data_IF_304718839015
#
_entry.id   IF_304718839015
#
_cell.length_a   1.000
_cell.length_b   1.000
_cell.length_c   1.000
_cell.angle_alpha   90.00
_cell.angle_beta   90.00
_cell.angle_gamma   90.00
#
_symmetry.space_group_name_H-M   'P 1'
#
loop_
_entity.id
_entity.type
_entity.pdbx_description
1 polymer ?
#
# COMPACT_ATOMS: atom_id res chain seq x y z
N UNK A 1 -10.94 14.68 42.66
CA UNK A 1 -10.23 13.78 42.54
C UNK A 1 -9.87 12.92 41.01
N UNK A 2 -8.05 12.51 40.78
CA UNK A 2 -8.00 12.21 39.43
C UNK A 2 -8.40 10.65 40.17
N UNK A 3 -9.11 10.27 38.94
CA UNK A 3 -9.55 8.51 38.52
C UNK A 3 -8.26 8.20 38.56
N UNK A 4 -7.76 7.05 39.95
CA UNK A 4 -6.73 6.12 39.27
C UNK A 4 -7.67 4.95 38.46
N UNK A 5 -6.98 4.75 37.10
CA UNK A 5 -6.99 3.53 36.52
C UNK A 5 -5.80 2.84 36.41
N UNK A 6 -5.77 1.38 37.30
CA UNK A 6 -5.08 0.75 37.21
C UNK A 6 -5.15 -0.56 35.88
N UNK A 7 -4.42 -1.06 35.19
CA UNK A 7 -4.74 -1.71 34.32
C UNK A 7 -3.63 -3.14 34.76
N UNK A 8 -4.14 -3.92 35.10
CA UNK A 8 -3.77 -5.26 35.64
C UNK A 8 -2.52 -6.10 34.19
N UNK A 9 -1.31 -6.59 34.50
CA UNK A 9 -0.42 -7.16 34.02
C UNK A 9 0.23 -8.32 34.69
N UNK A 10 -0.24 -9.45 33.71
CA UNK A 10 0.96 -10.66 34.22
C UNK A 10 2.25 -10.49 34.35
N UNK A 11 3.24 -11.24 35.03
CA UNK A 11 4.17 -10.71 35.07
C UNK A 11 4.90 -11.46 33.59
N UNK A 12 4.31 -12.20 32.26
CA UNK A 12 5.19 -12.41 31.58
C UNK A 12 4.75 -11.10 30.38
N UNK A 13 3.18 -10.48 30.82
CA UNK A 13 3.13 -9.30 29.77
C UNK A 13 4.28 -7.99 30.37
N UNK A 14 4.24 -7.55 31.64
CA UNK A 14 5.25 -6.68 32.17
C UNK A 14 6.58 -7.13 31.44
N UNK A 15 7.23 -8.20 31.45
CA UNK A 15 8.32 -8.58 30.59
C UNK A 15 8.45 -8.03 29.36
N UNK A 16 7.22 -8.21 28.32
CA UNK A 16 7.29 -8.56 27.02
C UNK A 16 7.07 -6.49 26.83
N UNK A 17 6.50 -6.35 27.44
CA UNK A 17 6.36 -4.82 27.54
C UNK A 17 7.82 -3.84 27.59
N UNK A 18 8.07 -4.50 28.73
CA UNK A 18 9.92 -3.81 29.09
C UNK A 18 10.68 -4.23 27.86
N UNK A 19 10.48 -5.01 27.35
CA UNK A 19 11.26 -5.19 25.75
C UNK A 19 10.99 -4.38 25.04
N UNK A 20 9.55 -3.97 24.41
CA UNK A 20 8.93 -3.61 23.71
C UNK A 20 9.24 -2.34 23.75
N UNK A 21 9.68 -1.45 24.91
CA UNK A 21 10.03 -0.06 25.44
C UNK A 21 11.60 0.03 25.06
N UNK A 22 11.99 -0.91 25.31
CA UNK A 22 13.39 -0.52 25.04
C UNK A 22 13.94 -1.34 23.42
N UNK A 23 13.50 -1.72 22.47
CA UNK A 23 14.09 -2.81 21.34
C UNK A 23 13.14 -2.45 20.10
N UNK A 24 11.45 -2.25 20.45
CA UNK A 24 10.97 -2.15 19.23
C UNK A 24 11.16 -1.33 18.29
N UNK A 25 11.05 -1.39 17.16
CA UNK A 25 11.60 -1.24 16.44
C UNK A 25 11.05 0.71 15.63
N UNK A 26 9.35 0.44 16.16
CA UNK A 26 9.34 1.97 15.90
C UNK A 26 8.68 2.83 16.98
N UNK A 27 9.02 3.67 17.22
CA UNK A 27 9.05 4.92 18.46
C UNK A 27 8.16 5.30 19.03
N UNK A 28 6.57 5.07 18.35
CA UNK A 28 5.06 5.28 18.97
C UNK A 28 5.12 3.59 19.23
N UNK A 29 5.30 2.67 19.05
CA UNK A 29 5.55 1.27 19.98
C UNK A 29 5.81 1.13 21.15
N UNK A 30 7.07 1.68 21.02
CA UNK A 30 8.03 2.09 22.48
C UNK A 30 7.27 2.90 23.75
N UNK A 31 6.36 4.27 23.00
CA UNK A 31 6.03 5.07 23.82
C UNK A 31 4.32 4.36 24.58
N UNK A 32 3.56 3.70 23.32
CA UNK A 32 2.67 3.06 23.86
C UNK A 32 2.61 1.82 24.81
N UNK A 33 3.60 1.21 24.71
CA UNK A 33 4.09 0.19 25.70
C UNK A 33 4.56 0.97 27.19
N UNK A 34 5.40 1.81 27.17
CA UNK A 34 5.56 2.57 28.39
C UNK A 34 4.61 3.54 29.04
N UNK A 35 3.11 3.57 28.11
CA UNK A 35 1.90 4.38 28.54
C UNK A 35 1.65 3.16 29.84
N UNK A 36 1.32 1.85 29.12
CA UNK A 36 0.49 0.65 29.71
C UNK A 36 1.59 0.27 31.01
N UNK A 37 2.55 0.33 30.50
CA UNK A 37 3.67 -0.16 32.45
C UNK A 37 3.67 1.19 33.39
N UNK A 38 3.44 2.40 32.83
CA UNK A 38 3.12 2.99 34.06
C UNK A 38 1.77 3.33 34.35
N UNK A 39 0.74 3.02 33.76
CA UNK A 39 -0.74 2.97 34.28
C UNK A 39 -0.43 1.45 34.58
N UNK A 40 -0.04 0.40 34.73
CA UNK A 40 0.24 -1.00 35.68
C UNK A 40 0.94 -0.38 36.66
N UNK A 41 1.40 0.73 36.94
CA UNK A 41 2.36 0.88 38.53
C UNK A 41 1.67 2.12 38.73
N UNK A 42 0.83 2.38 38.58
CA UNK A 42 -0.37 3.08 39.09
C UNK A 42 -0.91 4.35 39.12
N UNK A 43 0.64 4.67 38.07
CA UNK A 43 0.15 6.54 37.94
C UNK A 43 -0.96 6.72 37.05
N UNK A 44 -1.51 8.29 37.71
CA UNK A 44 -2.63 8.61 36.86
C UNK A 44 -2.67 9.16 35.46
N UNK A 45 -3.46 8.72 34.66
CA UNK A 45 -3.92 9.27 33.26
C UNK A 45 -3.18 10.98 32.96
N UNK A 46 -3.77 11.30 34.27
CA UNK A 46 -2.86 12.94 34.07
C UNK A 46 -1.38 13.25 33.89
N UNK A 47 -0.73 12.35 34.87
CA UNK A 47 0.52 12.16 35.50
C UNK A 47 1.17 11.61 34.01
N UNK A 48 0.54 10.58 33.73
CA UNK A 48 0.95 9.59 32.59
C UNK A 48 1.08 10.47 31.12
N UNK A 49 0.04 11.56 30.99
CA UNK A 49 0.12 12.03 29.73
C UNK A 49 1.12 13.63 29.98
N UNK A 50 0.85 14.45 31.06
CA UNK A 50 2.34 14.87 31.73
C UNK A 50 3.63 14.53 31.26
N UNK A 51 4.03 13.38 31.81
CA UNK A 51 5.76 12.52 31.33
C UNK A 51 5.60 12.75 29.42
N UNK A 52 4.82 11.89 28.44
CA UNK A 52 4.42 11.89 27.30
C UNK A 52 4.06 13.86 26.59
N UNK A 53 4.21 14.72 27.48
CA UNK A 53 3.34 15.83 26.62
C UNK A 53 2.39 15.62 25.63
N UNK A 54 1.19 14.87 26.29
CA UNK A 54 0.05 14.29 25.39
C UNK A 54 -0.85 15.14 26.17
N UNK A 55 -2.17 15.35 25.52
CA UNK A 55 -3.25 15.27 26.02
C UNK A 55 -3.82 13.56 26.63
N UNK A 56 -4.53 13.99 27.61
CA UNK A 56 -5.08 12.42 28.74
C UNK A 56 -5.86 12.09 27.65
N UNK A 57 -6.70 12.18 27.12
CA UNK A 57 -7.66 11.43 25.93
C UNK A 57 -6.58 10.65 25.17
N UNK A 58 -5.73 10.87 25.16
CA UNK A 58 -4.77 9.85 24.28
C UNK A 58 -4.26 8.42 24.63
N UNK A 59 -4.09 9.15 26.19
CA UNK A 59 -4.05 7.72 27.16
C UNK A 59 -4.66 7.14 27.75
N UNK A 60 -6.28 7.64 27.87
CA UNK A 60 -7.26 7.35 27.55
C UNK A 60 -7.62 5.85 26.48
N UNK A 61 -7.83 6.11 25.50
CA UNK A 61 -7.88 5.90 24.20
C UNK A 61 -6.70 4.65 23.90
N UNK A 62 -5.54 4.90 24.07
CA UNK A 62 -4.53 3.96 24.48
C UNK A 62 -4.87 2.58 25.31
N UNK A 63 -5.15 2.64 26.84
CA UNK A 63 -5.50 2.39 27.47
C UNK A 63 -7.30 1.49 26.86
N UNK A 64 -8.07 2.15 26.68
CA UNK A 64 -9.21 1.01 25.99
C UNK A 64 -9.18 0.34 25.04
N UNK A 65 -7.82 0.71 23.88
CA UNK A 65 -7.34 -0.07 22.55
C UNK A 65 -6.38 -1.53 23.52
N UNK A 66 -5.85 -1.53 24.44
CA UNK A 66 -5.19 -1.82 25.15
C UNK A 66 -6.32 -3.28 26.10
N UNK A 67 -7.13 -2.56 26.62
CA UNK A 67 -8.24 -3.82 27.11
C UNK A 67 -8.70 -4.39 25.96
N UNK A 68 -8.83 -4.03 24.65
CA UNK A 68 -9.58 -4.29 23.87
C UNK A 68 -8.56 -5.85 22.75
N UNK A 69 -7.43 -5.40 22.57
CA UNK A 69 -6.57 -5.84 21.95
C UNK A 69 -5.05 -5.85 22.26
N UNK A 70 -5.35 -5.85 23.27
CA UNK A 70 -3.72 -6.55 24.02
C UNK A 70 -2.55 -5.92 23.31
N UNK A 71 -1.67 -6.98 23.14
CA UNK A 71 -0.24 -6.18 22.57
C UNK A 71 -0.43 -5.90 20.80
N UNK A 72 -2.01 -6.61 20.31
CA UNK A 72 -2.05 -5.93 19.01
C UNK A 72 -2.46 -4.09 19.01
N UNK A 73 -2.62 -3.85 19.99
CA UNK A 73 -2.52 -2.41 19.92
C UNK A 73 -1.45 -1.55 20.29
N UNK A 74 -0.64 -2.33 20.40
CA UNK A 74 0.94 -1.46 20.68
C UNK A 74 1.43 -1.36 19.43
N UNK A 75 1.40 -2.60 18.15
CA UNK A 75 1.65 -2.59 16.99
C UNK A 75 2.03 -1.23 16.19
N UNK A 76 2.56 -0.62 15.80
CA UNK A 76 2.57 0.39 14.56
C UNK A 76 2.17 -0.22 13.25
N UNK A 77 0.63 -0.88 13.08
CA UNK A 77 0.28 -0.81 11.51
C UNK A 77 0.60 -0.58 10.36
N UNK A 78 0.92 -1.24 9.69
CA UNK A 78 1.45 -0.51 7.87
C UNK A 78 -0.02 0.72 8.13
N UNK A 79 0.54 1.77 7.64
CA UNK A 79 -0.70 2.88 6.64
C UNK A 79 -0.67 2.67 5.41
N UNK A 80 -1.43 2.02 4.47
CA UNK A 80 -1.84 1.53 3.39
C UNK A 80 -2.35 3.37 3.34
N UNK A 81 -1.32 3.99 2.06
CA UNK A 81 -1.57 5.15 1.69
C UNK A 81 -2.91 5.26 0.66
N UNK A 82 -3.61 6.36 0.04
CA UNK A 82 -4.78 6.80 -0.78
C UNK A 82 -4.92 5.04 -1.27
N UNK A 83 -5.86 4.24 -1.15
CA UNK A 83 -6.17 3.03 -1.77
C UNK A 83 -6.19 3.23 -3.25
N UNK A 84 -5.44 2.30 -4.03
CA UNK A 84 -5.02 2.79 -5.28
C UNK A 84 -6.88 2.40 -6.36
N UNK A 85 -6.65 3.45 -7.36
CA UNK A 85 -8.17 3.40 -7.86
C UNK A 85 -8.28 2.73 -8.65
N UNK A 86 -7.31 1.60 -8.72
CA UNK A 86 -7.19 0.44 -9.79
C UNK A 86 -7.54 -0.60 -8.84
N UNK A 87 -8.81 -1.37 -8.31
CA UNK A 87 -9.11 -2.55 -7.74
C UNK A 87 -8.62 -3.67 -8.11
N UNK A 88 -8.22 -4.60 -7.89
CA UNK A 88 -7.74 -6.10 -9.00
C UNK A 88 -8.94 -6.62 -9.94
N UNK A 89 -10.00 -6.24 -9.94
CA UNK A 89 -11.13 -6.41 -10.53
C UNK A 89 -11.00 -5.82 -11.89
N UNK A 90 -10.93 -4.60 -11.82
CA UNK A 90 -10.45 -3.74 -12.87
C UNK A 90 -9.53 -3.63 -13.74
N UNK A 91 -8.41 -4.15 -12.93
CA UNK A 91 -7.08 -4.36 -13.76
C UNK A 91 -7.63 -5.91 -14.79
N UNK A 92 -8.25 -7.10 -13.65
CA UNK A 92 -8.29 -8.23 -14.61
C UNK A 92 -9.05 -7.68 -16.02
N UNK A 93 -9.89 -6.76 -15.82
CA UNK A 93 -11.04 -6.42 -16.94
C UNK A 93 -9.66 -5.70 -18.07
N UNK A 94 -9.17 -4.73 -17.61
CA UNK A 94 -8.13 -4.14 -18.28
C UNK A 94 -7.28 -4.98 -19.42
N UNK A 95 -6.89 -5.91 -18.78
CA UNK A 95 -5.81 -7.16 -19.29
C UNK A 95 -6.69 -7.70 -20.11
N UNK A 96 -8.10 -8.22 -20.22
CA UNK A 96 -9.10 -8.82 -21.34
C UNK A 96 -9.27 -7.85 -22.32
N UNK A 97 -9.29 -6.86 -22.38
CA UNK A 97 -9.76 -5.96 -23.06
C UNK A 97 -8.34 -5.77 -24.26
N UNK A 98 -7.81 -5.10 -23.34
CA UNK A 98 -5.72 -5.16 -24.36
C UNK A 98 -5.55 -6.70 -25.06
N UNK A 99 -5.76 -7.91 -23.69
CA UNK A 99 -6.19 -9.26 -24.93
C UNK A 99 -7.00 -9.41 -26.17
N UNK A 100 -7.86 -8.79 -25.76
CA UNK A 100 -8.95 -9.30 -27.20
C UNK A 100 -8.61 -8.31 -28.19
N UNK A 101 -8.00 -6.60 -27.69
CA UNK A 101 -7.97 -5.55 -28.85
C UNK A 101 -6.94 -4.81 -28.21
N UNK A 102 -5.72 -4.43 -29.59
CA UNK A 102 -5.03 -3.30 -29.48
C UNK A 102 -5.88 -2.22 -29.11
N UNK A 103 -5.28 -1.97 -27.92
CA UNK A 103 -6.36 -0.70 -27.24
C UNK A 103 -5.17 0.44 -26.45
N UNK A 104 -5.54 1.62 -26.87
CA UNK A 104 -4.64 3.02 -26.21
C UNK A 104 -5.07 2.86 -25.03
N UNK A 105 -3.96 3.55 -23.90
CA UNK A 105 -4.33 3.89 -22.95
C UNK A 105 -5.26 4.84 -22.30
N UNK A 106 -5.81 5.42 -23.41
CA UNK A 106 -6.74 6.77 -23.57
C UNK A 106 -7.91 6.00 -24.14
N UNK A 107 -8.07 4.99 -24.81
CA UNK A 107 -9.27 4.43 -25.15
C UNK A 107 -9.61 3.55 -24.07
N UNK A 108 -9.03 3.06 -22.93
CA UNK A 108 -9.14 2.04 -21.86
C UNK A 108 -9.73 3.13 -20.80
N UNK A 109 -8.99 4.54 -20.47
CA UNK A 109 -9.50 5.20 -20.07
C UNK A 109 -10.92 5.61 -19.91
N UNK A 110 -11.24 5.80 -20.89
CA UNK A 110 -12.72 6.20 -22.02
C UNK A 110 -13.67 4.83 -21.24
N UNK A 111 -13.28 4.14 -21.95
CA UNK A 111 -14.23 2.27 -21.70
C UNK A 111 -14.24 2.36 -20.14
N UNK A 112 -13.54 2.19 -19.87
CA UNK A 112 -13.22 2.36 -17.98
C UNK A 112 -14.39 3.25 -17.08
N UNK A 113 -13.97 4.47 -18.11
CA UNK A 113 -15.20 5.74 -17.66
C UNK A 113 -16.78 5.44 -17.76
N UNK A 114 -17.00 5.11 -18.94
CA UNK A 114 -18.18 4.55 -19.55
C UNK A 114 -18.51 3.69 -18.76
N UNK A 115 -18.31 2.41 -18.44
CA UNK A 115 -18.62 1.33 -17.69
C UNK A 115 -18.82 1.33 -16.34
N UNK A 116 -17.69 1.73 -15.76
CA UNK A 116 -17.58 1.85 -14.20
C UNK A 116 -17.52 3.39 -13.63
N UNK A 117 -17.51 4.42 -14.33
CA UNK A 117 -17.76 5.96 -13.81
C UNK A 117 -16.35 5.82 -13.14
N UNK A 118 -15.18 5.08 -13.34
CA UNK A 118 -14.05 5.33 -12.37
C UNK A 118 -13.25 6.36 -13.61
N UNK A 119 -12.59 7.65 -12.80
CA UNK A 119 -11.75 8.32 -13.07
C UNK A 119 -10.38 7.89 -12.89
N UNK A 120 -9.73 7.77 -13.60
CA UNK A 120 -8.15 7.14 -13.90
C UNK A 120 -6.94 8.18 -14.47
N UNK A 121 -6.28 8.34 -14.19
CA UNK A 121 -5.25 9.46 -14.89
C UNK A 121 -4.79 8.30 -15.96
N UNK A 122 -4.00 8.86 -17.20
CA UNK A 122 -3.87 7.85 -18.41
C UNK A 122 -2.22 7.50 -17.95
N UNK A 123 -1.78 8.39 -16.90
CA UNK A 123 -0.22 7.68 -16.68
C UNK A 123 -0.18 6.48 -15.26
N UNK A 124 -1.41 6.54 -14.92
CA UNK A 124 -1.57 5.33 -13.60
C UNK A 124 -2.17 3.79 -14.75
N UNK A 125 -2.68 4.67 -15.96
CA UNK A 125 -3.03 3.32 -16.67
C UNK A 125 -1.45 2.96 -17.32
N UNK A 126 -1.24 3.91 -18.19
CA UNK A 126 0.40 3.25 -18.65
C UNK A 126 1.55 2.64 -17.97
N UNK A 127 1.47 2.94 -16.19
CA UNK A 127 1.83 2.39 -15.35
C UNK A 127 1.50 0.69 -14.94
N UNK A 128 0.53 0.94 -15.24
CA UNK A 128 -0.07 -0.09 -14.68
C UNK A 128 0.04 -1.65 -15.82
N UNK A 129 -0.13 -1.29 -17.11
CA UNK A 129 -0.08 -1.90 -18.26
C UNK A 129 1.69 -2.41 -18.56
N UNK A 130 2.88 -1.37 -18.01
CA UNK A 130 4.15 -1.98 -18.18
C UNK A 130 4.25 -2.72 -16.86
N UNK A 131 3.73 -2.27 -16.10
CA UNK A 131 3.15 -3.34 -14.85
C UNK A 131 3.04 -4.87 -14.78
N UNK A 132 2.33 -4.87 -15.76
CA UNK A 132 1.37 -5.83 -16.43
C UNK A 132 2.66 -6.88 -17.73
N UNK A 133 3.53 -6.37 -17.78
CA UNK A 133 4.46 -6.76 -19.22
C UNK A 133 3.98 -6.11 -20.62
N UNK A 134 3.08 -5.89 -20.72
CA UNK A 134 2.63 -5.06 -21.91
C UNK A 134 3.48 -3.94 -22.68
N UNK A 135 3.29 -4.29 -23.40
CA UNK A 135 4.26 -3.57 -24.44
C UNK A 135 3.91 -3.58 -25.88
N UNK A 136 4.09 -2.22 -26.06
CA UNK A 136 3.34 -1.68 -27.44
C UNK A 136 4.68 -2.00 -28.44
N UNK A 137 4.47 -3.15 -29.61
CA UNK A 137 5.45 -3.54 -30.55
C UNK A 137 5.09 -2.09 -31.46
N UNK A 138 6.79 -1.66 -31.64
CA UNK A 138 6.99 -0.48 -32.34
C UNK A 138 7.07 -0.90 -33.73
N UNK A 139 5.88 0.10 -34.46
CA UNK A 139 5.91 0.29 -35.35
C UNK A 139 7.03 0.51 -36.30
N UNK A 140 7.67 -0.72 -37.90
CA UNK A 140 8.44 -0.61 -38.49
C UNK A 140 8.41 0.20 -39.22
N UNK A 141 9.62 0.89 -39.50
CA UNK A 141 9.45 2.02 -40.48
C UNK A 141 9.51 2.05 -41.97
N UNK A 142 9.60 0.49 -42.12
CA UNK A 142 9.85 -0.01 -43.46
C UNK A 142 8.96 -1.42 -43.53
N UNK A 143 8.70 -1.37 -44.69
CA UNK A 143 7.88 -2.60 -44.88
C UNK A 143 8.71 -3.80 -45.12
N UNK A 144 8.53 -4.96 -44.99
CA UNK A 144 9.42 -6.08 -45.08
C UNK A 144 9.77 -6.40 -46.26
N UNK A 145 10.85 -6.14 -47.10
CA UNK A 145 11.11 -6.43 -48.38
C UNK A 145 10.64 -7.68 -49.12
N UNK A 146 9.54 -7.78 -49.73
CA UNK A 146 9.03 -9.12 -50.63
C UNK A 146 10.89 -9.27 -51.32
N UNK A 147 11.37 -10.51 -51.47
CA UNK A 147 12.34 -10.66 -52.70
C UNK A 147 11.89 -10.87 -54.10
N UNK A 148 12.64 -9.91 -54.80
CA UNK A 148 12.31 -10.07 -56.17
C UNK A 148 12.72 -11.46 -56.69
N UNK A 149 11.76 -11.85 -56.91
CA UNK A 149 12.18 -13.70 -58.13
C UNK A 149 13.09 -12.78 -59.18
N UNK A 150 14.29 -13.23 -58.49
CA UNK A 150 15.75 -13.35 -59.95
C UNK A 150 15.44 -14.14 -61.03
N UNK A 151 15.06 -13.38 -62.48
CA UNK A 151 15.07 -13.94 -63.57
C UNK A 151 16.70 -12.89 -64.03
N UNK A 152 17.75 -13.80 -64.20
CA UNK A 152 18.63 -13.13 -64.39
C UNK A 152 18.96 -14.11 -65.88
N UNK A 153 18.42 -13.00 -67.50
CA UNK A 153 18.70 -13.72 -68.63
C UNK A 153 20.14 -12.24 -68.69
N UNK A 154 21.49 -12.77 -68.93
CA UNK A 154 22.62 -12.60 -69.69
C UNK A 154 22.14 -12.28 -71.05
N UNK A 155 22.33 -11.26 -71.44
CA UNK A 155 22.86 -11.33 -72.81
C UNK A 155 24.08 -11.18 -72.91
N UNK A 156 24.39 -12.17 -73.94
CA UNK A 156 26.08 -12.45 -74.72
C UNK A 156 25.63 -11.18 -75.85
N UNK A 157 26.63 -10.14 -75.61
CA UNK A 157 26.98 -9.09 -76.86
C UNK A 157 28.11 -9.72 -78.10
N UNK A 158 28.26 -9.94 -78.99
CA UNK A 158 28.32 -10.13 -80.44
C UNK A 158 29.37 -8.94 -80.68
#
# INVERSE_FOLDING_TARGET
>A
MPRIVTVPLSLEQRAQLILLTKHAAHWRERQRAQTILWLSEGKTVAEVAALQERIPETIRLQRRHWELHQFESIQEGHRSGRPNTLTSNYQAQILEWVNTSPLNAEQIRVKLHEKHGVSVSVETLRKFLRDSGMVFKRTRHSLKKKRPDRIWTSATAD
#
